data_IF_961249334179
#
_entry.id   IF_961249334179
#
_cell.length_a   1.000
_cell.length_b   1.000
_cell.length_c   1.000
_cell.angle_alpha   90.00
_cell.angle_beta   90.00
_cell.angle_gamma   90.00
#
_symmetry.space_group_name_H-M   'P 1'
#
loop_
_entity.id
_entity.type
_entity.pdbx_description
1 polymer ?
#
# COMPACT_ATOMS: atom_id res chain seq x y z
N UNK A 1 -5.30 15.07 -4.60
CA UNK A 1 -3.66 15.19 -4.45
C UNK A 1 -3.75 15.34 -3.09
N UNK A 2 -2.34 14.88 -2.87
CA UNK A 2 -2.28 14.57 -1.35
C UNK A 2 -0.96 15.46 -0.63
N UNK A 3 -0.59 15.68 -0.12
CA UNK A 3 -0.41 16.76 0.87
C UNK A 3 1.36 16.58 0.83
N UNK A 4 1.83 15.19 0.64
CA UNK A 4 3.60 15.14 0.51
C UNK A 4 2.93 15.06 -1.29
N UNK A 5 2.59 15.30 -2.09
CA UNK A 5 2.28 15.61 -3.90
C UNK A 5 1.91 14.31 -4.13
N UNK A 6 1.66 14.35 -5.16
CA UNK A 6 0.98 13.35 -6.28
C UNK A 6 1.00 11.89 -5.81
N UNK A 7 0.17 11.20 -5.46
CA UNK A 7 -0.03 9.52 -5.42
C UNK A 7 -0.59 9.00 -6.68
N UNK A 8 0.67 7.91 -7.33
CA UNK A 8 0.50 7.33 -8.10
C UNK A 8 0.09 5.63 -7.71
N UNK A 9 -1.85 5.36 -7.91
CA UNK A 9 -1.92 3.64 -7.38
C UNK A 9 -1.93 3.30 -8.67
N UNK A 10 -1.58 1.68 -8.75
CA UNK A 10 -1.43 0.84 -9.71
C UNK A 10 -3.05 0.76 -10.20
N UNK A 11 -3.52 0.80 -9.80
CA UNK A 11 -5.18 0.73 -10.37
C UNK A 11 -6.34 1.47 -9.12
N UNK A 12 -6.80 2.19 -9.92
CA UNK A 12 -8.14 2.28 -8.91
C UNK A 12 -9.82 1.83 -9.33
N UNK A 13 -10.06 1.06 -8.92
CA UNK A 13 -11.27 0.62 -8.85
C UNK A 13 -12.42 0.34 -7.95
N UNK A 14 -13.54 1.22 -8.07
CA UNK A 14 -15.05 1.50 -7.11
C UNK A 14 -14.47 1.78 -6.11
N UNK A 15 -13.50 3.60 -6.23
CA UNK A 15 -13.14 3.89 -5.32
C UNK A 15 -12.37 3.11 -4.22
N UNK A 16 -11.55 2.47 -4.47
CA UNK A 16 -10.18 1.30 -3.69
C UNK A 16 -9.24 1.42 -4.66
N UNK A 17 -8.30 2.28 -3.87
CA UNK A 17 -6.55 2.36 -4.85
C UNK A 17 -6.13 0.92 -4.43
N UNK A 18 -5.49 0.25 -5.20
CA UNK A 18 -5.16 -0.94 -5.55
C UNK A 18 -3.37 -0.26 -5.54
N UNK A 19 -3.02 -0.73 -5.28
CA UNK A 19 -0.86 -1.27 -4.93
C UNK A 19 -0.59 -3.04 -4.86
N UNK A 20 0.56 -3.02 -5.38
CA UNK A 20 1.26 -3.94 -6.24
C UNK A 20 2.57 -4.23 -5.44
N UNK A 21 3.29 -4.85 -4.97
CA UNK A 21 4.59 -5.72 -4.71
C UNK A 21 5.12 -7.04 -5.17
N UNK A 22 5.83 -6.85 -5.43
CA UNK A 22 7.13 -8.15 -5.75
C UNK A 22 7.89 -8.59 -5.20
N UNK A 23 8.05 -9.42 -4.41
CA UNK A 23 8.90 -10.00 -3.32
C UNK A 23 8.58 -9.56 -2.16
N UNK A 24 9.76 -9.79 -1.05
CA UNK A 24 9.93 -9.26 0.09
C UNK A 24 10.18 -7.76 0.77
N UNK A 25 9.38 -7.10 1.20
CA UNK A 25 9.09 -5.26 1.18
C UNK A 25 9.26 -4.88 2.37
N UNK A 26 10.05 -4.03 2.81
CA UNK A 26 10.33 -3.79 4.17
C UNK A 26 9.73 -1.94 4.29
N UNK A 27 9.47 -1.73 5.51
CA UNK A 27 8.76 -0.24 6.02
C UNK A 27 9.83 0.80 6.12
N UNK A 28 10.49 1.44 4.52
CA UNK A 28 11.11 2.56 4.27
C UNK A 28 10.37 3.66 4.70
N UNK A 29 11.30 4.83 4.25
CA UNK A 29 10.62 5.80 4.25
C UNK A 29 9.50 6.38 2.91
N UNK A 30 10.12 6.03 1.87
CA UNK A 30 9.47 6.20 0.68
C UNK A 30 7.61 5.34 0.93
N UNK A 31 7.91 4.01 1.59
CA UNK A 31 6.92 3.18 1.64
C UNK A 31 6.21 3.55 2.49
N UNK A 32 6.60 4.35 3.70
CA UNK A 32 6.15 5.20 4.88
C UNK A 32 5.25 6.26 3.84
N UNK A 33 6.05 7.02 2.97
CA UNK A 33 5.05 8.58 2.25
C UNK A 33 4.06 7.51 2.02
N UNK A 34 4.13 6.82 0.94
CA UNK A 34 2.94 6.63 0.20
C UNK A 34 1.53 5.69 0.88
N UNK A 35 2.25 5.17 1.86
CA UNK A 35 0.73 5.07 3.35
C UNK A 35 0.25 6.04 3.75
N UNK A 36 1.03 7.18 4.12
CA UNK A 36 0.36 8.54 4.68
C UNK A 36 -0.25 9.15 3.52
N UNK A 37 0.17 8.86 2.14
CA UNK A 37 -1.44 9.51 1.32
C UNK A 37 -2.44 8.91 0.88
N UNK A 38 -2.11 7.26 0.83
CA UNK A 38 -3.12 6.77 0.95
C UNK A 38 -4.00 7.13 1.88
N UNK A 39 -4.03 7.13 3.21
CA UNK A 39 -4.46 7.95 4.63
C UNK A 39 -4.92 8.84 4.08
N UNK A 40 -4.47 10.18 3.90
CA UNK A 40 -4.88 11.03 3.55
C UNK A 40 -6.33 11.04 2.64
N UNK A 41 -6.00 10.53 1.45
CA UNK A 41 -6.90 10.51 0.19
C UNK A 41 -8.19 9.63 0.66
N UNK A 42 -8.12 9.01 1.72
CA UNK A 42 -9.06 8.10 2.85
C UNK A 42 -9.71 9.18 3.53
N UNK A 43 -9.19 10.01 3.89
CA UNK A 43 -10.11 11.20 5.21
C UNK A 43 -10.49 12.08 4.54
N UNK A 44 -9.74 12.66 3.29
CA UNK A 44 -10.53 13.61 2.48
C UNK A 44 -11.65 13.35 1.81
N UNK A 45 -11.93 11.53 1.47
CA UNK A 45 -12.81 10.97 1.00
C UNK A 45 -12.49 11.06 -0.70
N UNK A 46 -11.46 11.35 -0.98
CA UNK A 46 -10.96 11.33 -2.48
C UNK A 46 -10.69 9.44 -2.91
N UNK A 47 -10.48 8.80 -2.06
CA UNK A 47 -11.06 7.30 -2.06
C UNK A 47 -11.82 7.07 -1.10
N UNK A 48 -12.43 5.79 -1.89
CA UNK A 48 -13.53 5.00 -0.17
C UNK A 48 -12.23 3.95 0.44
N UNK A 49 -11.30 3.45 0.16
CA UNK A 49 -10.08 2.53 0.72
C UNK A 49 -8.73 2.44 0.20
N UNK A 50 -8.12 1.64 0.13
CA UNK A 50 -6.96 1.06 -0.24
C UNK A 50 -6.58 -0.13 -0.02
N UNK A 51 -5.84 -0.83 -0.79
CA UNK A 51 -5.56 -2.26 -0.75
C UNK A 51 -4.35 -2.31 -1.43
N UNK A 52 -3.20 -3.14 -0.44
CA UNK A 52 -1.98 -3.36 -0.82
C UNK A 52 -2.09 -4.99 -0.86
N UNK A 53 -1.59 -5.74 -2.63
CA UNK A 53 -1.51 -6.94 -2.83
C UNK A 53 0.37 -7.09 -2.91
N UNK A 54 0.56 -8.56 -2.39
CA UNK A 54 2.28 -8.67 -1.92
C UNK A 54 1.99 -9.77 -3.08
N UNK A 55 3.61 -10.15 -4.35
CA UNK A 55 3.41 -10.98 -4.43
C UNK A 55 5.02 -12.23 -4.70
N UNK A 56 4.44 -13.28 -4.20
CA UNK A 56 6.12 -13.96 -4.26
C UNK A 56 7.39 -13.76 -5.25
N UNK A 57 7.96 -13.25 -5.17
CA UNK A 57 9.65 -13.22 -6.00
C UNK A 57 10.02 -14.31 -6.99
N UNK A 58 9.23 -14.70 -8.16
CA UNK A 58 10.12 -15.47 -8.71
C UNK A 58 11.71 -16.45 -9.05
N UNK A 59 12.05 -14.95 -8.61
CA UNK A 59 13.52 -15.23 -8.43
C UNK A 59 14.23 -15.32 -7.02
N UNK A 60 13.57 -14.82 -6.03
CA UNK A 60 14.46 -15.15 -4.60
C UNK A 60 13.55 -16.19 -3.78
N UNK A 61 12.08 -16.48 -4.30
CA UNK A 61 11.06 -17.16 -3.40
C UNK A 61 10.93 -16.50 -2.01
N UNK A 62 11.07 -15.40 -2.13
CA UNK A 62 10.62 -15.01 -0.99
C UNK A 62 9.48 -13.46 -1.65
N UNK A 63 8.23 -13.63 -0.36
CA UNK A 63 7.07 -12.29 -0.71
C UNK A 63 6.76 -11.74 0.63
N UNK A 64 5.86 -10.90 0.26
CA UNK A 64 5.10 -10.20 1.41
C UNK A 64 6.00 -9.16 2.41
N UNK A 65 4.64 -8.16 2.89
CA UNK A 65 5.46 -7.28 3.80
C UNK A 65 6.20 -7.99 5.10
N UNK A 66 7.57 -6.76 5.39
CA UNK A 66 7.84 -6.88 7.02
C UNK A 66 6.79 -6.51 7.95
N UNK A 67 6.93 -7.52 9.42
CA UNK A 67 5.86 -6.92 9.84
C UNK A 67 5.57 -5.75 10.23
N UNK A 68 6.93 -4.93 10.33
CA UNK A 68 6.53 -2.95 10.31
C UNK A 68 5.76 -2.59 9.91
N UNK A 69 5.73 -3.06 8.15
CA UNK A 69 4.97 -3.07 7.09
C UNK A 69 3.68 -3.46 7.08
N UNK A 70 3.41 -4.51 7.80
CA UNK A 70 2.08 -5.22 8.00
C UNK A 70 1.35 -4.42 8.73
N UNK A 71 1.87 -4.10 10.01
CA UNK A 71 1.34 -3.44 10.82
C UNK A 71 1.16 -1.91 10.63
N UNK A 72 1.82 -1.19 9.60
CA UNK A 72 1.66 0.05 9.34
C UNK A 72 0.50 -0.09 8.16
N UNK A 73 0.15 -0.89 7.45
CA UNK A 73 -1.06 -0.96 6.84
C UNK A 73 -2.25 -1.47 7.08
N UNK A 74 -2.29 -2.30 8.23
CA UNK A 74 -3.81 -2.93 9.19
C UNK A 74 -3.55 -1.56 10.60
N UNK A 75 -2.90 -1.21 10.45
CA UNK A 75 -3.40 0.00 11.79
C UNK A 75 -3.71 1.39 10.94
N UNK A 76 -3.80 1.47 9.85
CA UNK A 76 -4.69 2.48 8.42
C UNK A 76 -5.76 2.25 8.31
N UNK A 77 -6.16 1.04 8.51
CA UNK A 77 -7.17 0.44 7.45
C UNK A 77 -6.99 0.00 5.92
N UNK A 78 -5.97 -0.25 5.72
CA UNK A 78 -5.62 -1.01 4.36
C UNK A 78 -5.61 -2.33 4.19
N UNK A 79 -6.32 -2.60 3.79
CA UNK A 79 -6.34 -4.13 3.27
C UNK A 79 -4.91 -4.89 2.77
N UNK A 80 -4.55 -5.79 3.46
CA UNK A 80 -3.22 -6.70 2.69
C UNK A 80 -4.21 -7.87 2.55
N UNK A 81 -2.95 -7.67 1.01
CA UNK A 81 -3.84 -9.77 0.47
C UNK A 81 -1.87 -10.01 -0.09
N UNK A 82 -2.34 -11.49 0.30
CA UNK A 82 -0.95 -11.75 0.34
C UNK A 82 -1.24 -12.91 -1.01
N UNK A 83 -0.54 -13.36 -1.88
CA UNK A 83 -0.84 -14.36 -3.17
C UNK A 83 0.54 -15.09 -3.13
#
# INVERSE_FOLDING_TARGET
>A
MASQGKRFVDQLVNGIAHESKVGYTTLTSDIRIQIVKDVELMQTKQIQGASWRFFQSPVTGRGGPSGPLREALENNDIKVVIH
#
